data_IF_971437538227
#
_entry.id   IF_971437538227
#
_cell.length_a   1.000
_cell.length_b   1.000
_cell.length_c   1.000
_cell.angle_alpha   90.00
_cell.angle_beta   90.00
_cell.angle_gamma   90.00
#
_symmetry.space_group_name_H-M   'P 1'
#
loop_
_entity.id
_entity.type
_entity.pdbx_description
1 polymer ?
#
# COMPACT_ATOMS: atom_id res chain seq x y z
N UNK A 1 67.46 1.59 -47.19
CA UNK A 1 66.17 2.74 -46.84
C UNK A 1 65.16 1.64 -46.23
N UNK A 2 64.69 1.92 -44.77
CA UNK A 2 63.42 0.54 -44.17
C UNK A 2 62.84 1.81 -43.91
N UNK A 3 61.01 1.51 -44.09
CA UNK A 3 60.08 1.89 -43.95
C UNK A 3 59.80 1.53 -42.55
N UNK A 4 59.53 2.02 -41.22
CA UNK A 4 58.83 1.65 -40.19
C UNK A 4 57.37 2.05 -40.54
N UNK A 5 56.40 1.27 -40.38
CA UNK A 5 55.42 1.44 -40.41
C UNK A 5 54.80 1.13 -39.00
N UNK A 6 54.35 2.20 -38.35
CA UNK A 6 53.69 3.11 -37.09
C UNK A 6 52.19 2.50 -37.24
N UNK A 7 51.89 1.40 -36.54
CA UNK A 7 50.47 0.88 -36.58
C UNK A 7 49.95 1.27 -35.29
N UNK A 8 49.03 2.60 -35.27
CA UNK A 8 48.38 3.39 -34.33
C UNK A 8 46.86 2.47 -34.05
N UNK A 9 47.28 2.24 -32.81
CA UNK A 9 45.94 1.37 -32.06
C UNK A 9 44.90 2.79 -31.28
N UNK A 10 43.68 2.49 -32.57
CA UNK A 10 42.73 3.68 -31.70
C UNK A 10 41.96 2.73 -30.86
N UNK A 11 41.96 3.00 -29.28
CA UNK A 11 41.44 2.79 -28.36
C UNK A 11 40.12 3.60 -28.54
N UNK A 12 38.91 3.00 -29.49
CA UNK A 12 37.33 3.49 -29.08
C UNK A 12 36.63 2.79 -27.47
N UNK A 13 36.70 3.81 -26.60
CA UNK A 13 36.04 4.28 -25.80
C UNK A 13 34.59 3.91 -25.70
N UNK A 14 34.07 2.58 -25.74
CA UNK A 14 32.65 2.52 -25.79
C UNK A 14 32.31 3.00 -24.23
N UNK A 15 31.73 4.25 -24.29
CA UNK A 15 30.68 4.80 -22.67
C UNK A 15 29.64 3.76 -22.97
N UNK A 16 30.01 2.78 -21.90
CA UNK A 16 29.14 2.00 -21.38
C UNK A 16 27.62 3.07 -20.82
N UNK A 17 26.74 3.64 -21.67
CA UNK A 17 25.51 4.08 -21.15
C UNK A 17 24.64 3.19 -20.34
N UNK A 18 24.91 3.12 -19.48
CA UNK A 18 23.15 1.71 -18.35
C UNK A 18 22.20 2.29 -19.09
N UNK A 19 21.18 1.62 -19.91
CA UNK A 19 19.93 1.30 -20.87
C UNK A 19 19.03 2.45 -20.00
N UNK A 20 18.28 3.42 -20.13
CA UNK A 20 17.56 4.09 -19.22
C UNK A 20 16.36 3.44 -18.27
N UNK A 21 16.35 3.76 -17.19
CA UNK A 21 15.48 2.97 -16.75
C UNK A 21 14.01 2.86 -17.20
N UNK A 22 13.27 1.68 -17.15
CA UNK A 22 11.77 1.50 -18.08
C UNK A 22 11.06 2.64 -16.63
N UNK A 23 9.96 3.43 -17.12
CA UNK A 23 9.06 4.07 -16.51
C UNK A 23 8.01 3.12 -15.65
N UNK A 24 7.84 3.64 -14.05
CA UNK A 24 7.35 2.93 -13.47
C UNK A 24 5.72 2.66 -13.74
N UNK A 25 5.10 1.49 -13.84
CA UNK A 25 3.70 1.27 -14.02
C UNK A 25 3.00 1.91 -13.53
N UNK A 26 2.19 2.96 -13.43
CA UNK A 26 1.20 3.17 -12.54
C UNK A 26 0.04 2.04 -12.06
N UNK A 27 -0.24 2.12 -11.04
CA UNK A 27 -1.78 1.37 -10.57
C UNK A 27 -2.68 2.15 -9.55
N UNK A 28 -3.57 1.55 -8.97
CA UNK A 28 -4.20 1.88 -8.29
C UNK A 28 -4.42 0.68 -7.47
N UNK A 29 -5.29 0.57 -5.95
CA UNK A 29 -5.58 -0.13 -5.22
C UNK A 29 -7.19 0.26 -5.30
N UNK A 30 -8.47 -0.84 -5.44
CA UNK A 30 -9.18 -0.38 -4.86
C UNK A 30 -9.75 -1.45 -3.52
N UNK A 31 -10.29 -0.44 -2.41
CA UNK A 31 -10.23 -1.42 -1.41
C UNK A 31 -11.93 -1.12 -0.68
N UNK A 32 -12.85 -1.11 -1.73
CA UNK A 32 -14.13 -1.26 -1.29
C UNK A 32 -14.58 -2.56 -1.04
N UNK A 33 -15.47 -2.63 -0.31
CA UNK A 33 -16.10 -3.66 -0.51
C UNK A 33 -17.30 -4.12 -1.70
N UNK A 34 -17.43 -2.78 -2.31
CA UNK A 34 -17.94 -2.87 -3.27
C UNK A 34 -17.35 -2.31 -4.56
N UNK A 35 -16.93 -3.14 -5.67
CA UNK A 35 -16.38 -2.30 -6.81
C UNK A 35 -17.34 -1.65 -7.45
N UNK A 36 -16.77 -0.30 -7.60
CA UNK A 36 -17.73 0.55 -8.43
C UNK A 36 -16.28 1.84 -8.30
N UNK A 37 -16.15 1.53 -10.13
CA UNK A 37 -15.31 3.34 -10.81
C UNK A 37 -15.99 3.73 -11.38
N UNK A 38 -15.91 5.59 -10.59
CA UNK A 38 -16.67 5.95 -11.10
C UNK A 38 -16.05 7.04 -12.59
N UNK A 39 -16.94 7.46 -13.28
CA UNK A 39 -16.13 8.53 -14.91
C UNK A 39 -15.41 9.04 -13.62
N UNK A 40 -15.14 10.07 -12.97
CA UNK A 40 -13.81 10.48 -12.34
C UNK A 40 -12.43 9.87 -12.51
N UNK A 41 -13.15 8.89 -11.56
CA UNK A 41 -11.37 7.95 -11.25
C UNK A 41 -11.65 7.33 -12.67
N UNK A 42 -12.32 6.80 -13.19
CA UNK A 42 -12.06 6.31 -14.95
C UNK A 42 -10.93 7.39 -15.39
N UNK A 43 -11.43 8.77 -15.63
CA UNK A 43 -10.61 9.81 -16.20
C UNK A 43 -9.23 9.97 -15.62
N UNK A 44 -9.35 10.24 -14.37
CA UNK A 44 -8.07 10.24 -13.64
C UNK A 44 -7.38 8.97 -14.29
N UNK A 45 -7.69 7.47 -14.36
CA UNK A 45 -6.82 6.73 -14.37
C UNK A 45 -6.40 6.74 -15.95
N UNK A 46 -7.30 6.97 -16.86
CA UNK A 46 -6.79 7.01 -17.95
C UNK A 46 -5.86 8.03 -18.47
N UNK A 47 -6.24 9.28 -17.61
CA UNK A 47 -5.29 10.76 -18.20
C UNK A 47 -3.93 10.19 -17.68
N UNK A 48 -3.50 9.53 -16.70
CA UNK A 48 -2.35 8.98 -15.68
C UNK A 48 -1.90 7.78 -16.58
N UNK A 49 -2.44 7.25 -17.58
CA UNK A 49 -2.21 5.90 -18.84
C UNK A 49 -1.87 4.87 -17.55
N UNK A 50 -2.99 4.71 -16.52
CA UNK A 50 -3.04 3.34 -16.28
C UNK A 50 -3.91 2.47 -16.49
N UNK A 51 -3.18 1.02 -16.54
CA UNK A 51 -4.22 -0.04 -16.82
C UNK A 51 -4.38 -1.05 -15.83
N UNK A 52 -3.71 -0.90 -14.54
CA UNK A 52 -3.73 -1.97 -13.59
C UNK A 52 -4.45 -1.48 -12.33
N UNK A 53 -5.13 -1.87 -11.90
CA UNK A 53 -6.13 -2.14 -10.31
C UNK A 53 -5.98 -3.06 -9.42
N UNK A 54 -5.48 -3.15 -8.74
CA UNK A 54 -5.59 -4.28 -7.31
C UNK A 54 -6.97 -4.05 -6.54
N UNK A 55 -7.83 -5.36 -6.83
CA UNK A 55 -8.93 -5.39 -6.36
C UNK A 55 -9.01 -5.88 -5.22
N UNK A 56 -9.14 -5.71 -3.79
CA UNK A 56 -9.63 -6.42 -2.46
C UNK A 56 -10.60 -7.37 -2.99
N UNK A 57 -10.68 -8.83 -3.08
CA UNK A 57 -11.99 -9.31 -3.24
C UNK A 57 -12.42 -10.41 -2.08
N UNK A 58 -11.29 -10.81 -1.19
CA UNK A 58 -11.49 -11.37 0.56
C UNK A 58 -10.81 -10.20 1.67
N UNK A 59 -11.24 -10.24 2.51
CA UNK A 59 -10.92 -10.03 3.98
C UNK A 59 -11.62 -10.93 4.70
N UNK A 60 -9.82 -12.31 5.09
CA UNK A 60 -10.34 -12.94 5.78
C UNK A 60 -9.52 -12.98 7.09
N UNK A 61 -10.15 -13.48 8.25
CA UNK A 61 -10.41 -13.46 9.62
C UNK A 61 -10.44 -15.07 10.67
N UNK A 62 -10.45 -14.32 11.37
CA UNK A 62 -10.73 -15.25 12.43
C UNK A 62 -11.75 -14.96 13.22
N UNK A 63 -13.26 -16.18 13.45
CA UNK A 63 -14.24 -15.76 14.40
C UNK A 63 -14.28 -15.09 16.05
N UNK A 64 -14.11 -13.99 16.39
CA UNK A 64 -13.95 -14.26 18.11
C UNK A 64 -14.87 -15.43 18.75
N UNK A 65 -15.35 -15.62 18.65
CA UNK A 65 -16.37 -16.68 19.41
C UNK A 65 -16.22 -17.93 18.91
N UNK A 66 -16.11 -18.35 17.92
CA UNK A 66 -15.62 -19.76 17.15
C UNK A 66 -14.12 -19.63 16.89
N UNK A 67 -13.75 -18.85 16.77
CA UNK A 67 -11.97 -19.15 16.21
C UNK A 67 -12.06 -19.70 14.73
N UNK A 68 -12.97 -20.00 14.11
CA UNK A 68 -12.55 -20.75 12.68
C UNK A 68 -12.03 -19.18 11.86
N UNK A 69 -11.59 -20.04 10.93
CA UNK A 69 -11.29 -18.78 9.82
C UNK A 69 -12.39 -18.74 8.82
N UNK A 70 -13.12 -17.50 9.05
CA UNK A 70 -14.16 -17.21 7.65
C UNK A 70 -13.72 -15.52 6.93
N UNK A 71 -14.34 -15.80 5.96
CA UNK A 71 -14.26 -14.01 5.06
C UNK A 71 -15.04 -13.47 6.22
N UNK A 72 -14.74 -12.06 6.20
CA UNK A 72 -15.34 -10.92 6.75
C UNK A 72 -16.00 -10.18 5.57
N UNK A 73 -15.43 -10.37 4.66
CA UNK A 73 -16.00 -9.39 3.76
C UNK A 73 -15.56 -10.03 2.40
N UNK A 74 -16.31 -10.03 1.73
CA UNK A 74 -16.28 -10.47 -0.10
C UNK A 74 -17.21 -9.46 -0.90
N UNK A 75 -15.89 -8.89 -1.69
CA UNK A 75 -16.31 -7.44 -2.93
C UNK A 75 -17.36 -8.10 -3.69
N UNK A 76 -17.97 -7.25 -3.95
CA UNK A 76 -19.06 -7.30 -4.88
C UNK A 76 -18.98 -6.52 -6.07
N UNK A 77 -18.36 -7.09 -6.96
CA UNK A 77 -17.95 -6.66 -8.60
C UNK A 77 -18.85 -7.13 -9.78
N UNK A 78 -19.98 -7.14 -9.42
CA UNK A 78 -21.66 -7.03 -10.29
C UNK A 78 -21.21 -5.96 -11.34
N UNK A 79 -21.10 -4.50 -10.68
CA UNK A 79 -20.54 -3.53 -11.56
C UNK A 79 -19.17 -3.48 -12.31
N UNK A 80 -18.96 -4.13 -13.54
CA UNK A 80 -17.81 -4.30 -14.33
C UNK A 80 -17.86 -2.93 -15.51
N UNK A 81 -18.67 -1.84 -15.37
CA UNK A 81 -18.62 -1.12 -16.36
C UNK A 81 -17.90 0.23 -16.82
N UNK A 82 -17.28 0.30 -15.41
CA UNK A 82 -16.36 1.00 -15.35
C UNK A 82 -14.52 0.25 -15.67
N UNK A 83 -14.75 -0.77 -15.68
CA UNK A 83 -12.89 -1.95 -15.55
C UNK A 83 -12.73 -1.86 -16.93
N UNK A 84 -13.47 -2.08 -18.25
CA UNK A 84 -13.14 -2.09 -19.27
C UNK A 84 -11.93 -1.66 -19.79
N UNK A 85 -11.15 -2.94 -20.31
CA UNK A 85 -9.34 -2.38 -20.41
C UNK A 85 -8.78 -2.49 -19.39
N UNK A 86 -9.32 -2.44 -18.12
CA UNK A 86 -8.26 -2.88 -16.63
C UNK A 86 -7.76 -3.70 -16.67
N UNK A 87 -6.55 -4.35 -16.42
CA UNK A 87 -5.92 -5.31 -16.12
C UNK A 87 -6.19 -5.49 -14.28
N UNK A 88 -7.05 -6.76 -14.14
CA UNK A 88 -8.09 -6.89 -12.42
C UNK A 88 -6.49 -7.73 -12.05
N UNK A 89 -6.19 -7.28 -11.12
CA UNK A 89 -5.49 -8.20 -9.69
C UNK A 89 -5.62 -8.64 -8.73
N UNK A 90 -6.84 -9.52 -8.55
CA UNK A 90 -7.13 -10.04 -7.52
C UNK A 90 -5.93 -9.51 -5.98
N UNK A 91 -6.75 -9.09 -4.79
CA UNK A 91 -6.10 -8.90 -3.79
C UNK A 91 -6.91 -9.36 -2.65
N UNK A 92 -6.33 -10.44 -1.45
CA UNK A 92 -6.62 -11.23 -0.45
C UNK A 92 -6.17 -10.54 0.42
N UNK A 93 -6.95 -9.96 1.42
CA UNK A 93 -6.31 -9.52 3.15
C UNK A 93 -6.74 -10.39 3.85
N UNK A 94 -5.39 -10.70 4.67
CA UNK A 94 -6.12 -11.70 5.62
C UNK A 94 -4.89 -10.71 6.99
N UNK A 95 -6.04 -11.25 8.12
CA UNK A 95 -5.06 -10.45 9.45
C UNK A 95 -4.48 -12.23 9.65
N UNK A 96 -3.12 -11.41 10.89
CA UNK A 96 -2.44 -11.80 10.90
C UNK A 96 -2.54 -13.11 11.90
N UNK A 97 -4.02 -13.34 12.47
CA UNK A 97 -4.66 -13.86 13.69
C UNK A 97 -4.44 -15.56 12.73
N UNK A 98 -5.20 -15.20 11.58
CA UNK A 98 -5.31 -16.68 10.77
C UNK A 98 -3.97 -17.50 10.88
N UNK A 99 -3.09 -17.16 10.85
CA UNK A 99 -1.65 -18.25 10.56
C UNK A 99 -0.83 -18.32 12.12
N UNK A 100 -2.00 -17.85 13.19
CA UNK A 100 -1.88 -18.35 14.47
C UNK A 100 -2.37 -19.68 14.92
N UNK A 101 -1.35 -20.76 15.39
CA UNK A 101 -1.54 -21.92 15.73
C UNK A 101 -2.56 -22.99 14.68
N UNK A 102 -2.67 -22.78 13.16
CA UNK A 102 -3.28 -23.13 12.25
C UNK A 102 -2.59 -24.57 11.43
N UNK A 103 -2.43 -25.44 11.34
CA UNK A 103 -2.98 -27.06 10.66
C UNK A 103 -2.15 -26.61 9.09
N UNK A 104 -1.03 -28.07 9.01
CA UNK A 104 -1.05 -28.07 7.53
C UNK A 104 -2.13 -28.16 6.50
N UNK A 105 -2.95 -29.12 6.97
CA UNK A 105 -4.71 -29.26 6.16
C UNK A 105 -4.90 -28.22 6.39
N UNK A 106 -5.65 -26.93 7.51
CA UNK A 106 -6.09 -26.22 6.98
C UNK A 106 -5.70 -24.79 6.32
N UNK A 107 -4.17 -24.90 6.34
CA UNK A 107 -3.68 -24.38 5.42
C UNK A 107 -3.60 -24.89 3.85
N UNK A 108 -3.77 -26.02 3.32
CA UNK A 108 -3.93 -26.23 2.33
C UNK A 108 -5.55 -26.05 1.90
N UNK A 109 -6.60 -26.27 2.86
CA UNK A 109 -7.98 -25.98 2.87
C UNK A 109 -7.89 -24.66 2.63
N UNK A 110 -7.68 -23.84 2.77
CA UNK A 110 -7.50 -22.02 2.79
C UNK A 110 -6.73 -21.65 1.72
N UNK A 111 -5.87 -22.32 1.42
CA UNK A 111 -5.60 -22.10 -0.14
C UNK A 111 -6.75 -22.86 -1.00
N UNK A 112 -7.32 -23.88 -1.13
CA UNK A 112 -7.71 -24.19 -2.03
C UNK A 112 -9.05 -23.44 -2.46
N UNK A 113 -9.63 -23.00 -1.08
CA UNK A 113 -10.69 -21.73 -1.01
C UNK A 113 -10.58 -20.35 -1.69
N UNK A 114 -9.38 -20.13 -1.64
CA UNK A 114 -9.04 -18.88 -2.02
C UNK A 114 -8.90 -18.70 -3.36
N UNK A 115 -8.22 -19.87 -4.22
CA UNK A 115 -7.83 -20.10 -5.04
C UNK A 115 -9.34 -20.41 -5.89
N UNK A 116 -10.29 -21.18 -5.26
CA UNK A 116 -11.85 -21.26 -6.31
C UNK A 116 -12.01 -19.83 -6.23
N UNK A 117 -12.10 -18.93 -5.23
CA UNK A 117 -12.64 -17.71 -5.10
C UNK A 117 -12.40 -16.85 -6.02
N UNK A 118 -10.59 -16.61 -6.12
CA UNK A 118 -9.96 -15.96 -7.20
C UNK A 118 -10.18 -16.01 -9.15
N UNK A 119 -10.44 -17.39 -8.82
CA UNK A 119 -11.11 -17.92 -10.29
C UNK A 119 -12.00 -17.52 -10.92
N UNK A 120 -13.16 -17.23 -10.08
CA UNK A 120 -14.50 -17.00 -10.58
C UNK A 120 -15.09 -15.53 -11.49
N UNK A 121 -13.78 -14.77 -10.82
CA UNK A 121 -13.55 -13.58 -11.96
C UNK A 121 -13.10 -13.76 -13.01
N UNK A 122 -12.55 -14.52 -13.73
CA UNK A 122 -11.56 -15.00 -14.59
C UNK A 122 -10.14 -15.16 -14.43
N UNK A 123 -9.27 -15.11 -15.97
CA UNK A 123 -7.84 -15.26 -15.21
C UNK A 123 -7.06 -14.04 -14.83
N UNK A 124 -6.08 -14.36 -13.99
CA UNK A 124 -5.62 -13.23 -13.79
C UNK A 124 -3.99 -13.57 -14.34
N UNK A 125 -3.50 -12.23 -14.32
CA UNK A 125 -2.00 -12.33 -14.66
C UNK A 125 -1.33 -12.39 -13.15
N UNK A 126 -1.60 -11.99 -12.06
CA UNK A 126 -1.18 -12.03 -10.78
C UNK A 126 -2.35 -11.92 -9.73
N UNK A 127 -2.20 -12.55 -8.69
CA UNK A 127 -2.80 -12.93 -7.22
C UNK A 127 -1.65 -11.78 -6.02
N UNK A 128 -2.38 -10.97 -4.99
CA UNK A 128 -0.94 -10.05 -4.14
C UNK A 128 -1.96 -10.59 -2.82
N UNK A 129 -1.34 -11.12 -2.06
CA UNK A 129 -1.91 -11.48 -0.79
C UNK A 129 -0.85 -10.42 0.34
N UNK A 130 -2.30 -9.41 1.13
CA UNK A 130 -1.69 -9.02 2.28
C UNK A 130 -2.08 -9.25 3.52
N UNK A 131 -0.93 -9.54 4.01
CA UNK A 131 -0.70 -9.68 5.23
C UNK A 131 0.08 -9.52 6.21
N UNK A 132 -0.03 -8.66 7.13
CA UNK A 132 0.91 -8.22 7.90
C UNK A 132 1.52 -8.90 9.70
N UNK A 133 2.30 -10.12 8.48
CA UNK A 133 2.52 -11.34 9.44
C UNK A 133 3.92 -11.16 10.18
N UNK A 134 4.06 -11.89 11.57
CA UNK A 134 5.06 -11.58 12.51
C UNK A 134 5.64 -12.80 12.49
N UNK A 135 7.25 -12.96 13.58
CA UNK A 135 7.79 -14.11 13.18
C UNK A 135 6.87 -15.02 13.62
N UNK A 136 6.19 -14.90 14.84
CA UNK A 136 5.51 -15.97 15.02
C UNK A 136 4.36 -17.08 14.00
N UNK A 137 4.21 -15.70 12.81
CA UNK A 137 3.27 -16.25 11.97
C UNK A 137 4.09 -16.63 10.63
N UNK A 138 5.22 -16.32 10.74
CA UNK A 138 5.58 -16.09 9.21
C UNK A 138 5.61 -17.43 8.43
N UNK A 139 6.00 -18.54 9.15
CA UNK A 139 6.24 -19.72 9.04
C UNK A 139 4.74 -20.68 8.08
N UNK A 140 3.85 -20.36 8.74
CA UNK A 140 2.29 -20.62 8.53
C UNK A 140 1.92 -20.06 7.34
N UNK A 141 2.14 -18.85 7.10
CA UNK A 141 1.81 -17.54 6.47
C UNK A 141 2.66 -18.52 4.85
N UNK A 142 4.39 -18.41 5.01
CA UNK A 142 5.02 -18.90 3.87
C UNK A 142 4.27 -20.47 3.53
N UNK A 143 4.31 -21.13 4.19
CA UNK A 143 3.88 -22.62 4.01
C UNK A 143 2.25 -21.99 3.22
N UNK A 144 1.44 -21.45 3.45
CA UNK A 144 -0.10 -20.89 2.58
C UNK A 144 0.67 -20.27 1.30
N UNK A 145 1.54 -19.64 1.26
CA UNK A 145 1.79 -18.97 -0.26
C UNK A 145 2.64 -20.38 -1.10
N UNK A 146 3.13 -20.92 -0.62
CA UNK A 146 3.56 -22.24 -1.40
C UNK A 146 2.50 -23.18 -1.50
N UNK A 147 1.53 -23.28 -0.46
CA UNK A 147 0.27 -24.03 -1.27
C UNK A 147 -0.65 -23.16 -2.44
N UNK A 148 -0.66 -22.03 -1.89
CA UNK A 148 -1.49 -21.20 -3.40
C UNK A 148 -0.44 -21.35 -4.50
N UNK A 149 0.82 -21.23 -4.39
CA UNK A 149 1.76 -21.33 -5.64
C UNK A 149 0.92 -22.89 -6.83
N UNK A 150 0.82 -23.92 -6.06
CA UNK A 150 -0.18 -25.61 -6.60
C UNK A 150 -0.99 -25.16 -6.98
N UNK A 151 -1.81 -24.13 -6.98
CA UNK A 151 -3.05 -23.85 -6.80
C UNK A 151 -3.48 -22.86 -8.07
N UNK A 152 -2.87 -21.83 -8.49
CA UNK A 152 -2.80 -21.15 -8.84
C UNK A 152 -2.32 -21.13 -10.62
N UNK A 153 -2.61 -21.00 -11.71
CA UNK A 153 -1.98 -21.16 -12.71
C UNK A 153 -0.35 -21.01 -13.07
N UNK A 154 0.81 -21.83 -13.53
CA UNK A 154 1.57 -21.59 -13.18
C UNK A 154 2.35 -19.57 -13.97
N UNK A 155 1.50 -19.59 -15.27
CA UNK A 155 1.86 -18.08 -15.68
C UNK A 155 1.47 -16.98 -15.06
N UNK A 156 0.86 -17.47 -13.69
CA UNK A 156 0.24 -16.15 -12.71
C UNK A 156 1.11 -16.06 -11.50
N UNK A 157 1.51 -14.98 -11.67
CA UNK A 157 2.58 -14.17 -10.70
C UNK A 157 1.50 -14.66 -8.87
N UNK A 158 2.34 -14.81 -8.08
CA UNK A 158 1.73 -14.48 -6.86
C UNK A 158 2.59 -13.75 -6.42
N UNK A 159 2.31 -12.28 -5.70
CA UNK A 159 2.86 -11.39 -4.52
C UNK A 159 2.58 -11.29 -3.02
N UNK A 160 3.08 -10.31 -3.00
CA UNK A 160 2.68 -9.84 -1.51
C UNK A 160 3.23 -9.09 -1.07
N UNK A 161 1.95 -7.93 -0.22
CA UNK A 161 2.75 -6.84 0.60
C UNK A 161 3.68 -7.25 1.32
N UNK A 162 4.54 -5.83 1.40
CA UNK A 162 5.78 -5.73 2.14
C UNK A 162 5.61 -4.83 3.23
N UNK A 163 5.75 -4.50 4.53
CA UNK A 163 5.51 -3.90 5.56
C UNK A 163 6.92 -3.26 5.65
N UNK A 164 7.37 -1.75 5.70
CA UNK A 164 8.43 -1.50 6.19
C UNK A 164 9.40 -1.54 6.78
N UNK A 165 9.35 -2.02 8.18
CA UNK A 165 9.93 -3.22 8.70
C UNK A 165 10.09 -4.34 8.52
N UNK A 166 9.60 -5.29 7.73
CA UNK A 166 10.05 -6.36 7.03
C UNK A 166 11.07 -6.35 6.23
N UNK A 167 10.55 -5.21 5.36
CA UNK A 167 11.90 -4.46 4.64
C UNK A 167 13.06 -4.63 5.16
N UNK A 168 12.96 -3.75 5.84
CA UNK A 168 14.87 -3.41 6.94
C UNK A 168 15.28 -4.51 7.78
N UNK A 169 13.73 -5.35 7.49
CA UNK A 169 15.18 -6.13 9.16
C UNK A 169 14.14 -8.04 8.27
N UNK A 170 14.96 -8.29 6.62
CA UNK A 170 14.30 -9.53 6.15
C UNK A 170 14.85 -11.03 6.78
N UNK A 171 16.48 -10.53 8.02
CA UNK A 171 16.91 -11.93 8.64
C UNK A 171 15.67 -12.17 9.49
N UNK A 172 14.62 -10.95 10.50
CA UNK A 172 13.68 -11.15 11.45
C UNK A 172 12.82 -11.62 10.86
N UNK A 173 12.32 -10.94 10.09
CA UNK A 173 10.60 -11.22 9.71
C UNK A 173 10.57 -12.65 8.20
N UNK A 174 11.63 -12.97 7.69
CA UNK A 174 11.99 -13.49 6.28
C UNK A 174 11.66 -12.92 5.55
N UNK A 175 11.71 -13.37 4.24
CA UNK A 175 11.27 -13.05 3.14
C UNK A 175 10.01 -14.21 2.73
N UNK A 176 9.25 -13.72 2.14
CA UNK A 176 7.84 -14.25 1.70
C UNK A 176 8.46 -15.51 -0.20
N UNK A 177 7.98 -16.81 0.11
CA UNK A 177 8.19 -16.75 -1.17
C UNK A 177 7.08 -16.88 -2.52
N UNK A 178 6.97 -15.29 -2.95
CA UNK A 178 6.57 -14.98 -3.87
C UNK A 178 7.51 -14.31 -4.80
N UNK A 179 6.95 -14.52 -6.20
CA UNK A 179 7.22 -13.61 -7.55
C UNK A 179 7.96 -12.49 -7.12
N UNK A 180 6.77 -11.54 -6.76
CA UNK A 180 7.16 -9.91 -6.17
C UNK A 180 6.69 -9.49 -4.75
N UNK A 181 7.23 -8.33 -4.65
CA UNK A 181 7.02 -7.74 -3.22
C UNK A 181 6.35 -6.70 -3.64
N UNK A 182 5.03 -6.29 -3.15
CA UNK A 182 4.77 -4.95 -3.08
C UNK A 182 4.95 -4.13 -1.58
N UNK A 183 6.11 -3.20 -1.65
CA UNK A 183 6.52 -2.12 -0.81
C UNK A 183 5.52 -1.20 -0.02
N UNK A 184 4.66 -1.52 1.05
CA UNK A 184 3.76 -0.18 1.25
C UNK A 184 4.35 0.58 2.15
N UNK A 185 5.25 1.74 1.27
CA UNK A 185 6.01 2.77 1.80
C UNK A 185 4.90 4.26 2.59
N UNK A 186 4.34 3.94 3.30
CA UNK A 186 3.46 3.95 4.23
C UNK A 186 3.44 3.70 5.72
N UNK A 187 2.10 4.32 6.49
CA UNK A 187 2.06 3.83 8.15
C UNK A 187 3.58 4.01 8.49
N UNK A 188 4.29 4.90 8.23
CA UNK A 188 5.25 5.22 9.25
C UNK A 188 5.39 5.61 10.54
N UNK A 189 4.69 6.46 10.97
CA UNK A 189 4.35 6.45 12.45
C UNK A 189 3.63 5.69 13.11
N UNK A 190 3.47 5.87 14.75
CA UNK A 190 3.27 5.01 15.67
C UNK A 190 1.72 5.76 16.00
N UNK A 191 0.98 5.06 15.73
CA UNK A 191 -0.84 5.40 15.99
C UNK A 191 -1.21 5.58 17.28
N UNK A 192 -0.50 4.90 18.33
CA UNK A 192 -0.76 4.52 19.84
C UNK A 192 -0.57 5.81 20.46
N UNK A 193 0.84 6.36 20.04
CA UNK A 193 1.51 7.58 20.87
C UNK A 193 -0.08 8.81 20.17
N UNK A 194 -0.18 9.52 20.98
CA UNK A 194 -0.86 11.05 21.06
C UNK A 194 0.11 11.67 20.51
N UNK A 195 0.33 12.49 19.11
CA UNK A 195 1.40 13.27 18.48
C UNK A 195 1.37 14.17 17.44
N UNK A 196 1.91 15.30 17.05
CA UNK A 196 1.46 16.22 16.12
C UNK A 196 2.34 15.07 14.71
N UNK A 197 3.06 13.69 15.08
CA UNK A 197 3.66 13.24 13.98
C UNK A 197 1.88 12.68 12.95
N UNK A 198 2.46 12.65 11.78
CA UNK A 198 1.32 12.22 10.83
C UNK A 198 1.77 10.80 10.65
N UNK A 199 0.72 9.96 10.84
CA UNK A 199 0.68 8.53 11.14
C UNK A 199 0.80 7.38 9.44
N UNK A 200 0.28 8.27 8.56
CA UNK A 200 0.08 7.97 7.23
C UNK A 200 1.64 7.89 6.82
N UNK A 201 2.22 8.97 7.12
CA UNK A 201 3.32 9.18 6.45
C UNK A 201 4.48 10.17 6.72
N UNK A 202 5.28 10.09 7.55
CA UNK A 202 6.36 11.27 7.92
C UNK A 202 7.64 11.11 7.36
N UNK A 203 7.74 11.79 6.72
CA UNK A 203 10.08 12.00 6.64
C UNK A 203 10.75 10.67 7.04
N UNK A 204 10.75 11.46 8.52
CA UNK A 204 11.80 11.08 9.17
C UNK A 204 11.77 9.75 9.48
N UNK A 205 9.92 9.16 9.83
CA UNK A 205 10.23 7.77 10.27
C UNK A 205 10.45 6.93 8.92
N UNK A 206 9.98 7.34 8.09
CA UNK A 206 10.49 6.59 6.82
C UNK A 206 12.05 6.50 6.52
N UNK A 207 12.75 7.85 7.08
CA UNK A 207 14.37 7.32 6.94
C UNK A 207 14.92 6.45 7.66
N UNK A 208 14.27 5.99 8.68
CA UNK A 208 14.60 5.25 10.20
C UNK A 208 14.33 3.91 9.49
N UNK A 209 13.14 4.07 8.34
CA UNK A 209 13.54 2.40 7.82
C UNK A 209 14.00 2.34 6.76
N UNK A 210 14.26 2.77 5.86
CA UNK A 210 15.65 3.29 4.42
C UNK A 210 17.16 3.24 5.45
N UNK A 211 17.65 3.48 6.30
CA UNK A 211 18.66 3.58 7.15
C UNK A 211 18.97 2.19 7.73
N UNK A 212 19.94 1.24 6.99
CA UNK A 212 20.35 0.38 7.34
C UNK A 212 19.54 -0.87 6.71
N UNK A 213 18.65 -0.30 5.77
CA UNK A 213 18.28 -1.46 5.35
C UNK A 213 18.65 -2.09 4.03
N UNK A 214 18.66 -3.28 3.48
CA UNK A 214 19.50 -4.12 2.56
C UNK A 214 19.58 -3.34 1.35
N UNK A 215 20.57 -2.86 1.03
CA UNK A 215 20.32 -2.26 -0.39
C UNK A 215 19.91 -3.07 -1.51
N UNK A 216 20.13 -4.64 -1.70
CA UNK A 216 19.03 -5.16 -2.67
C UNK A 216 18.15 -5.94 -1.77
N UNK A 217 17.07 -5.77 -1.83
CA UNK A 217 15.81 -6.89 -1.27
C UNK A 217 15.69 -8.02 -2.46
N UNK A 218 16.01 -9.74 -1.29
CA UNK A 218 16.14 -10.72 -1.82
C UNK A 218 14.87 -10.78 -3.47
N UNK A 219 14.15 -10.29 -3.29
CA UNK A 219 12.92 -10.45 -4.07
C UNK A 219 12.71 -9.46 -4.84
N UNK A 220 12.16 -9.44 -6.21
CA UNK A 220 11.72 -7.67 -6.98
C UNK A 220 10.61 -7.40 -6.24
N UNK A 221 11.12 -5.52 -6.10
CA UNK A 221 9.34 -4.89 -5.19
C UNK A 221 8.66 -3.91 -6.76
N UNK A 222 8.34 -4.08 -6.23
CA UNK A 222 7.04 -3.42 -6.34
C UNK A 222 6.75 -2.14 -5.03
N UNK A 223 6.55 -1.11 -5.83
CA UNK A 223 5.94 0.16 -4.45
C UNK A 223 4.63 0.72 -4.46
N UNK A 224 3.64 1.23 -3.14
CA UNK A 224 2.64 1.52 -3.04
C UNK A 224 3.30 3.19 -2.02
N UNK A 225 2.75 3.71 -2.95
CA UNK A 225 2.10 5.20 -1.86
C UNK A 225 0.86 5.88 -1.89
N UNK A 226 0.75 6.12 -0.50
CA UNK A 226 -0.63 6.54 0.37
C UNK A 226 -1.25 7.86 -0.64
N UNK A 227 -2.83 7.39 -0.70
CA UNK A 227 -3.64 8.52 -1.23
C UNK A 227 -4.64 8.58 -0.08
N UNK A 228 -4.60 8.17 1.15
CA UNK A 228 -5.85 8.32 1.91
C UNK A 228 -5.33 8.83 3.49
N UNK A 229 -6.56 9.33 3.90
CA UNK A 229 -6.25 9.80 5.52
C UNK A 229 -7.50 9.12 6.15
N UNK A 230 -6.95 9.24 7.78
CA UNK A 230 -7.40 8.78 8.87
C UNK A 230 -7.78 9.65 9.77
N UNK A 231 -8.44 9.24 11.25
CA UNK A 231 -8.99 9.92 12.05
C UNK A 231 -8.74 9.32 13.20
N UNK A 232 -7.46 9.52 14.11
CA UNK A 232 -7.47 8.82 15.22
C UNK A 232 -7.68 9.16 16.25
N UNK A 233 -8.71 8.93 17.35
CA UNK A 233 -9.69 9.08 18.07
C UNK A 233 -8.58 9.18 19.55
N UNK A 234 -8.41 9.68 19.98
CA UNK A 234 -7.65 9.52 21.14
C UNK A 234 -8.58 9.73 22.98
N UNK A 235 -9.39 8.96 24.02
CA UNK A 235 -9.71 9.24 24.90
C UNK A 235 -9.07 8.98 26.11
N UNK A 236 -8.71 9.74 27.03
CA UNK A 236 -8.22 9.87 28.42
C UNK A 236 -6.37 9.83 27.98
N UNK A 237 -5.94 9.91 26.76
CA UNK A 237 -4.44 9.75 26.20
C UNK A 237 -4.50 7.81 25.62
N UNK A 238 -5.22 7.55 25.68
CA UNK A 238 -5.16 6.51 24.60
C UNK A 238 -5.61 6.17 23.48
N UNK A 239 -5.54 5.63 22.13
CA UNK A 239 -5.88 5.31 21.38
C UNK A 239 -7.33 4.75 21.37
N UNK A 240 -8.40 5.16 21.02
CA UNK A 240 -9.48 4.53 21.23
C UNK A 240 -10.21 4.03 20.28
N UNK A 241 -10.05 4.87 18.56
CA UNK A 241 -10.49 4.21 17.91
C UNK A 241 -10.11 5.13 16.21
N UNK A 242 -9.81 4.24 15.31
CA UNK A 242 -9.27 4.92 13.81
C UNK A 242 -10.66 4.80 13.16
N UNK A 243 -10.85 6.20 12.56
CA UNK A 243 -11.82 6.76 11.82
C UNK A 243 -11.14 6.86 10.14
N UNK A 244 -11.88 5.72 9.17
CA UNK A 244 -11.32 5.94 7.80
C UNK A 244 -11.46 7.44 7.20
N UNK A 245 -10.50 8.05 6.55
CA UNK A 245 -11.34 9.51 5.95
C UNK A 245 -11.54 8.89 4.78
N UNK A 246 -12.28 10.19 3.69
CA UNK A 246 -11.73 11.40 4.21
C UNK A 246 -12.69 12.28 5.26
N UNK A 247 -12.64 12.80 6.44
CA UNK A 247 -13.12 13.50 7.53
C UNK A 247 -13.55 14.49 7.09
N UNK A 248 -14.88 15.48 7.46
CA UNK A 248 -15.42 16.38 6.80
C UNK A 248 -14.68 17.56 7.56
N UNK A 249 -13.64 17.88 7.43
CA UNK A 249 -13.50 18.95 7.95
C UNK A 249 -13.82 19.99 8.09
N UNK A 250 -14.44 20.48 7.11
CA UNK A 250 -15.10 21.78 6.90
C UNK A 250 -16.41 21.87 7.69
N UNK A 251 -17.23 21.13 7.75
CA UNK A 251 -18.05 21.28 9.10
C UNK A 251 -17.70 21.13 10.43
N UNK A 252 -16.46 20.13 10.79
CA UNK A 252 -15.76 20.36 11.84
C UNK A 252 -15.61 21.54 12.53
N UNK A 253 -15.33 22.67 11.57
CA UNK A 253 -14.55 23.79 11.74
C UNK A 253 -16.00 24.33 11.53
N UNK A 254 -16.70 24.54 11.16
CA UNK A 254 -17.85 25.31 11.20
C UNK A 254 -18.86 25.37 12.33
N UNK A 255 -18.77 24.00 12.79
CA UNK A 255 -19.76 23.56 13.50
C UNK A 255 -19.82 23.94 15.48
N UNK A 256 -18.74 24.56 15.48
CA UNK A 256 -18.42 25.13 16.74
C UNK A 256 -17.90 24.07 17.98
N UNK A 257 -17.94 22.78 17.45
CA UNK A 257 -17.70 21.76 18.55
C UNK A 257 -16.28 21.39 18.67
N UNK A 258 -15.62 22.04 17.90
CA UNK A 258 -13.76 21.57 17.95
C UNK A 258 -13.16 22.98 17.63
N UNK A 259 -12.42 22.34 18.70
CA UNK A 259 -10.91 23.30 18.40
C UNK A 259 -9.99 22.90 17.51
N UNK A 260 -9.69 23.54 16.46
CA UNK A 260 -8.39 23.10 15.21
C UNK A 260 -7.63 23.90 15.94
N UNK A 261 -6.61 22.90 16.42
CA UNK A 261 -4.85 23.25 16.64
C UNK A 261 -3.95 23.69 15.29
N UNK A 262 -3.62 25.12 15.06
CA UNK A 262 -2.68 25.35 14.40
C UNK A 262 -1.64 24.40 13.52
N UNK A 263 -1.63 24.02 12.30
CA UNK A 263 -0.91 23.12 11.65
C UNK A 263 0.43 23.82 11.59
N UNK A 264 1.71 23.77 12.32
CA UNK A 264 3.22 23.81 12.37
C UNK A 264 4.09 23.60 11.53
N UNK A 265 4.33 22.73 11.00
CA UNK A 265 4.50 22.19 9.96
C UNK A 265 3.56 20.88 8.76
N UNK A 266 3.94 21.59 7.19
CA UNK A 266 3.04 20.52 6.49
C UNK A 266 3.15 19.25 6.17
N UNK A 267 3.72 18.44 7.10
CA UNK A 267 4.28 17.58 7.27
C UNK A 267 3.76 17.00 8.46
N UNK A 268 2.95 17.51 9.34
CA UNK A 268 2.56 17.04 10.80
C UNK A 268 1.02 16.16 10.21
N UNK A 269 0.44 15.85 11.32
CA UNK A 269 -1.04 15.64 11.47
C UNK A 269 -2.01 17.24 12.18
N UNK A 270 -2.98 16.81 11.35
CA UNK A 270 -4.15 18.22 12.19
C UNK A 270 -4.64 17.55 13.90
N UNK A 271 -4.21 18.37 14.58
CA UNK A 271 -5.07 18.21 16.09
C UNK A 271 -6.16 18.84 16.45
N UNK A 272 -7.08 18.24 16.76
CA UNK A 272 -7.99 18.66 17.29
C UNK A 272 -8.86 18.47 18.80
N UNK A 273 -9.39 19.22 19.52
CA UNK A 273 -9.98 18.41 20.74
C UNK A 273 -11.61 18.64 20.65
N UNK A 274 -12.05 18.19 21.12
CA UNK A 274 -13.70 18.22 21.19
C UNK A 274 -14.11 19.03 22.16
N UNK A 275 -15.06 19.97 22.14
CA UNK A 275 -15.97 21.31 22.87
C UNK A 275 -16.76 20.31 23.93
N UNK A 276 -17.73 19.89 22.37
CA UNK A 276 -18.84 19.31 22.77
C UNK A 276 -19.59 17.77 22.29
N UNK A 277 -20.22 17.14 22.74
CA UNK A 277 -20.22 15.88 22.57
C UNK A 277 -21.02 15.69 20.71
N UNK A 278 -20.35 14.84 19.77
CA UNK A 278 -20.74 14.80 18.88
C UNK A 278 -20.81 13.45 18.03
N UNK A 279 -21.08 12.95 17.03
CA UNK A 279 -20.86 11.84 16.29
C UNK A 279 -19.59 11.73 15.11
N UNK A 280 -18.32 11.40 14.70
CA UNK A 280 -17.96 10.99 13.64
C UNK A 280 -17.69 9.71 13.72
N UNK A 281 -17.38 9.12 12.32
CA UNK A 281 -17.40 8.05 11.74
C UNK A 281 -18.95 7.06 11.93
N UNK A 282 -19.86 7.23 12.75
CA UNK A 282 -20.51 6.39 13.21
C UNK A 282 -20.35 6.12 14.77
N UNK A 283 -19.32 7.02 15.63
CA UNK A 283 -19.09 6.71 17.13
C UNK A 283 -19.36 7.92 17.59
N UNK A 284 -19.87 8.22 18.96
CA UNK A 284 -20.27 9.21 19.35
C UNK A 284 -19.00 9.46 20.50
N UNK A 285 -18.84 10.85 20.05
CA UNK A 285 -17.20 11.57 21.13
C UNK A 285 -17.63 12.06 21.84
N UNK A 286 -17.04 12.11 23.41
CA UNK A 286 -17.40 12.79 24.57
C UNK A 286 -16.32 14.35 23.92
N UNK A 287 -16.92 15.35 25.08
CA UNK A 287 -16.23 16.41 25.32
C UNK A 287 -14.69 16.39 26.06
N UNK A 288 -13.76 16.70 25.52
CA UNK A 288 -12.28 16.00 25.75
C UNK A 288 -11.70 15.30 25.33
N UNK A 289 -11.98 14.39 24.54
CA UNK A 289 -11.97 13.43 23.15
C UNK A 289 -10.76 14.49 22.31
N UNK A 290 -9.72 13.63 21.80
CA UNK A 290 -8.91 14.48 21.16
C UNK A 290 -8.87 13.54 19.41
N UNK A 291 -8.45 14.22 18.34
CA UNK A 291 -8.87 13.79 17.05
C UNK A 291 -7.40 14.57 16.77
N UNK A 292 -6.43 13.27 16.10
CA UNK A 292 -5.56 13.52 14.90
C UNK A 292 -5.65 12.94 13.38
N UNK A 293 -5.99 14.22 12.59
CA UNK A 293 -5.75 13.65 11.29
C UNK A 293 -4.70 13.84 10.86
N UNK A 294 -4.27 12.50 10.10
CA UNK A 294 -3.21 12.37 9.52
C UNK A 294 -3.57 12.31 7.89
N UNK A 295 -2.98 12.93 7.41
CA UNK A 295 -3.68 13.05 5.44
C UNK A 295 -2.30 13.01 4.85
N UNK A 296 -2.06 12.49 3.56
CA UNK A 296 -1.39 12.79 2.58
C UNK A 296 -1.85 13.96 1.61
N UNK A 297 -0.47 14.94 1.94
CA UNK A 297 -0.89 16.16 0.95
C UNK A 297 0.03 15.95 -0.50
N UNK A 298 0.13 16.68 -1.77
CA UNK A 298 0.61 16.74 -2.97
C UNK A 298 2.22 16.93 -2.32
N UNK A 299 2.49 17.74 -1.02
CA UNK A 299 3.63 18.18 -0.93
C UNK A 299 4.81 16.68 -0.21
N UNK A 300 3.52 16.00 0.52
CA UNK A 300 4.21 15.24 1.75
C UNK A 300 4.23 14.02 0.62
N UNK A 301 3.52 14.09 -0.36
CA UNK A 301 3.96 12.82 -1.53
C UNK A 301 4.87 12.96 -2.22
N UNK A 302 4.89 14.41 -2.51
CA UNK A 302 6.20 14.16 -3.35
C UNK A 302 7.73 13.95 -2.32
N UNK A 303 7.38 14.07 -1.23
CA UNK A 303 8.81 14.03 -0.22
C UNK A 303 8.72 12.15 -0.12
N UNK A 304 7.90 11.25 -0.34
CA UNK A 304 7.54 10.38 -0.17
C UNK A 304 8.38 9.56 -1.26
N UNK A 305 8.17 10.21 -2.18
CA UNK A 305 8.38 9.67 -3.46
C UNK A 305 10.07 9.89 -3.74
N UNK A 306 10.54 11.21 -3.07
CA UNK A 306 12.19 11.25 -3.15
C UNK A 306 12.52 10.65 -2.17
N UNK A 307 12.16 10.48 -1.29
CA UNK A 307 13.02 9.30 -0.21
C UNK A 307 12.31 7.79 -1.02
N UNK A 308 11.85 7.69 -1.62
CA UNK A 308 11.57 6.13 -2.34
C UNK A 308 12.67 6.15 -3.50
N UNK A 309 13.27 6.61 -3.90
CA UNK A 309 14.24 6.72 -4.87
C UNK A 309 15.94 6.07 -4.52
N UNK A 310 15.86 5.88 -3.10
CA UNK A 310 16.47 4.68 -1.96
C UNK A 310 16.46 3.56 -2.05
N UNK A 311 15.45 3.25 -3.09
CA UNK A 311 14.68 1.35 -2.86
C UNK A 311 15.12 1.41 -4.18
N UNK A 312 16.05 0.21 -3.99
CA UNK A 312 15.84 -1.08 -4.95
C UNK A 312 14.66 -1.56 -5.71
N UNK A 313 13.81 -0.79 -7.02
CA UNK A 313 12.95 -0.87 -7.29
C UNK A 313 13.29 -1.82 -8.63
N UNK A 314 12.56 -2.95 -8.74
CA UNK A 314 12.16 -3.64 -9.78
C UNK A 314 12.08 -3.01 -11.51
N UNK A 315 12.94 -3.35 -12.13
CA UNK A 315 12.90 -2.37 -13.40
C UNK A 315 12.06 -2.57 -14.11
N UNK A 316 10.81 -3.49 -14.34
CA UNK A 316 9.50 -3.27 -14.28
C UNK A 316 8.16 -2.70 -13.37
N UNK A 317 8.75 -2.35 -12.52
CA UNK A 317 8.09 -1.66 -11.39
C UNK A 317 6.91 -1.37 -11.74
N UNK A 318 5.77 -1.45 -10.28
CA UNK A 318 4.12 -0.95 -10.74
C UNK A 318 4.90 -0.45 -9.47
N UNK A 319 4.21 1.18 -9.49
CA UNK A 319 3.83 2.17 -8.69
C UNK A 319 2.43 1.97 -8.36
N UNK A 320 2.16 1.39 -7.20
CA UNK A 320 0.62 1.46 -7.04
C UNK A 320 0.09 2.80 -5.92
N UNK A 321 -1.26 3.36 -6.30
CA UNK A 321 -1.73 4.32 -5.17
C UNK A 321 -2.87 3.73 -4.29
N UNK A 322 -2.14 3.93 -2.79
CA UNK A 322 -3.40 2.96 -2.32
C UNK A 322 -4.04 3.94 -1.50
N UNK A 323 -5.44 3.99 -1.38
CA UNK A 323 -6.18 3.85 -1.97
C UNK A 323 -6.99 4.87 -3.58
N UNK A 324 -7.70 3.81 -4.56
CA UNK A 324 -8.78 5.10 -5.22
C UNK A 324 -9.75 5.49 -4.64
N UNK A 325 -9.87 6.39 -4.47
CA UNK A 325 -11.26 6.73 -3.96
C UNK A 325 -11.39 8.50 -4.10
N UNK A 326 -12.60 8.70 -4.75
CA UNK A 326 -12.64 10.18 -5.38
C UNK A 326 -12.58 11.09 -3.83
N UNK A 327 -13.16 10.85 -3.21
CA UNK A 327 -13.27 11.84 -2.10
C UNK A 327 -12.24 12.01 -1.37
N UNK A 328 -11.26 11.20 -1.30
CA UNK A 328 -10.09 11.44 -0.79
C UNK A 328 -8.76 11.68 -1.74
N UNK A 329 -8.80 11.42 -2.85
CA UNK A 329 -8.00 11.38 -4.25
C UNK A 329 -8.35 12.97 -4.88
N UNK A 330 -9.57 13.88 -4.55
CA UNK A 330 -9.81 14.93 -5.35
C UNK A 330 -8.73 16.06 -5.56
N UNK A 331 -7.92 15.90 -4.28
CA UNK A 331 -6.73 16.75 -4.38
C UNK A 331 -5.57 16.66 -5.58
N UNK A 332 -5.41 15.59 -5.96
CA UNK A 332 -4.49 14.70 -6.83
C UNK A 332 -4.55 14.32 -8.26
N UNK A 333 -4.41 15.59 -9.15
CA UNK A 333 -4.49 15.81 -10.37
C UNK A 333 -3.47 14.26 -11.12
N UNK A 334 -3.97 13.50 -12.14
CA UNK A 334 -3.24 12.99 -12.99
C UNK A 334 -1.40 13.53 -13.70
N UNK A 335 -1.83 14.91 -13.55
CA UNK A 335 -0.34 15.42 -13.64
C UNK A 335 0.62 15.54 -12.79
N UNK A 336 0.03 15.35 -11.30
CA UNK A 336 0.83 15.27 -10.13
C UNK A 336 1.07 14.21 -10.39
N UNK A 337 0.41 12.83 -9.87
CA UNK A 337 0.63 11.31 -10.12
C UNK A 337 1.82 10.97 -10.92
N UNK A 338 1.34 11.58 -12.01
CA UNK A 338 2.70 11.30 -13.34
C UNK A 338 4.09 11.99 -12.82
N UNK A 339 3.96 13.39 -12.17
CA UNK A 339 5.15 13.63 -11.48
C UNK A 339 5.89 13.23 -10.90
N UNK A 340 4.54 12.51 -9.38
CA UNK A 340 5.31 11.58 -8.64
C UNK A 340 5.69 10.18 -9.08
N UNK A 341 5.16 9.66 -9.94
CA UNK A 341 5.75 8.14 -10.28
C UNK A 341 7.36 8.72 -11.04
N UNK A 342 7.63 9.77 -12.00
CA UNK A 342 8.44 10.58 -12.30
C UNK A 342 9.59 10.54 -11.38
N UNK A 343 9.54 11.15 -10.22
CA UNK A 343 10.23 11.80 -9.56
C UNK A 343 10.93 9.88 -8.71
N UNK A 344 10.02 9.25 -8.71
CA UNK A 344 10.64 7.78 -8.09
C UNK A 344 11.63 7.38 -8.69
N UNK A 345 12.04 7.46 -10.08
CA UNK A 345 12.59 6.94 -11.16
C UNK A 345 13.90 7.48 -11.48
N UNK A 346 13.44 9.21 -10.88
CA UNK A 346 14.79 10.01 -11.23
C UNK A 346 15.74 9.99 -10.18
#
# INVERSE_FOLDING_TARGET
>A
MKLLFVAGILLTWTCCSSPPMQPLEPAFFCWETTLHVSAEERSLQDSLGCKKLYVKILDIGRNAGSGEIEPYSRTDMSDSSGLKGLRIIPTVFTTNEVFQNISEEKIAWLAGKIAAVATEHGSFEELLFDCDWTPSTRDAFFSFLKQMRKKVPPVARISATIRLHQYKFPQKTGVPPVDRGMLMFYNTGDVDEESERNTVFHPDDALKYLEGAPKNYPIPLDLALPLFSWGLIFREGELWKIVPGPLPLEDMRSNGKWIENPLTDPFTAQLWELKDGTFLGGHYLRPGDHLRVSAISPALLFKAASLAQKLDLADDATLAFFHLNIAGSAHFSAQLLDSVCKTVRN
#
